data_IF_204044080365
#
_entry.id   IF_204044080365
#
_cell.length_a   1.000
_cell.length_b   1.000
_cell.length_c   1.000
_cell.angle_alpha   90.00
_cell.angle_beta   90.00
_cell.angle_gamma   90.00
#
_symmetry.space_group_name_H-M   'P 1'
#
loop_
_entity.id
_entity.type
_entity.pdbx_description
1 polymer ?
#
# COMPACT_ATOMS: atom_id res chain seq x y z
N UNK A 1 8.36 31.03 -20.56
CA UNK A 1 9.02 29.32 -20.45
C UNK A 1 8.45 27.97 -20.22
N UNK A 2 9.02 27.59 -21.27
CA UNK A 2 8.41 26.39 -21.34
C UNK A 2 8.17 25.67 -19.73
N UNK A 3 7.54 25.51 -19.46
CA UNK A 3 7.24 24.78 -18.12
C UNK A 3 7.40 23.02 -18.85
N UNK A 4 7.92 22.57 -17.92
CA UNK A 4 7.90 21.32 -17.42
C UNK A 4 6.19 20.83 -18.42
N UNK A 5 5.82 20.08 -19.71
CA UNK A 5 5.13 19.94 -19.72
C UNK A 5 4.38 18.88 -19.40
N UNK A 6 5.46 17.66 -18.95
CA UNK A 6 5.33 16.55 -18.70
C UNK A 6 4.01 16.51 -17.78
N UNK A 7 2.89 16.12 -17.54
CA UNK A 7 2.24 15.14 -16.16
C UNK A 7 3.43 14.64 -15.81
N UNK A 8 2.74 15.70 -14.25
CA UNK A 8 3.17 14.69 -13.01
C UNK A 8 2.75 13.38 -12.67
N UNK A 9 3.37 12.31 -12.66
CA UNK A 9 3.00 11.68 -12.21
C UNK A 9 2.76 11.41 -11.27
N UNK A 10 1.09 11.09 -10.61
CA UNK A 10 0.57 10.96 -9.37
C UNK A 10 0.52 9.25 -8.89
N UNK A 11 1.19 9.20 -7.71
CA UNK A 11 1.12 7.53 -7.06
C UNK A 11 0.00 7.27 -6.87
N UNK A 12 -0.75 5.95 -7.42
CA UNK A 12 -1.49 5.41 -7.36
C UNK A 12 -1.78 4.41 -6.00
N UNK A 13 -2.81 4.46 -4.57
CA UNK A 13 -2.43 4.26 -3.57
C UNK A 13 -3.45 3.30 -3.48
N UNK A 14 -3.75 2.23 -3.25
CA UNK A 14 -4.47 1.39 -2.30
C UNK A 14 -4.81 1.78 -0.89
N UNK A 15 -5.43 1.68 -0.09
CA UNK A 15 -5.86 1.81 1.43
C UNK A 15 -6.87 1.16 1.50
N UNK A 16 -6.59 -0.58 2.39
CA UNK A 16 -7.65 -1.26 2.88
C UNK A 16 -7.05 -1.20 4.74
N UNK A 17 -8.59 -0.35 5.27
CA UNK A 17 -8.09 -0.11 7.05
C UNK A 17 -9.94 0.14 6.82
N UNK A 18 -10.29 -0.56 7.77
CA UNK A 18 -11.65 -0.21 8.65
C UNK A 18 -11.57 0.82 9.65
N UNK A 19 -10.08 1.55 9.70
CA UNK A 19 -10.38 2.38 11.50
C UNK A 19 -10.26 3.86 10.76
N UNK A 20 -11.40 4.35 10.61
CA UNK A 20 -11.60 5.66 10.31
C UNK A 20 -10.33 6.98 10.55
N UNK A 21 -10.19 6.54 11.38
CA UNK A 21 -9.34 7.76 12.15
C UNK A 21 -7.87 7.15 11.33
N UNK A 22 -7.14 6.17 11.13
CA UNK A 22 -6.41 5.54 10.04
C UNK A 22 -6.35 6.02 9.05
N UNK A 23 -7.64 5.83 8.29
CA UNK A 23 -7.91 6.40 6.66
C UNK A 23 -8.06 8.12 6.21
N UNK A 24 -8.04 8.40 7.47
CA UNK A 24 -8.07 9.99 8.06
C UNK A 24 -6.50 10.40 8.07
N UNK A 25 -5.46 9.84 8.47
CA UNK A 25 -4.50 10.19 8.62
C UNK A 25 -3.25 9.81 7.60
N UNK A 26 -4.31 9.05 6.79
CA UNK A 26 -2.96 8.90 5.77
C UNK A 26 -3.96 9.52 4.67
N UNK A 27 -4.91 9.45 4.60
CA UNK A 27 -5.34 10.92 3.04
C UNK A 27 -4.53 12.01 3.70
N UNK A 28 -5.26 12.36 4.66
CA UNK A 28 -4.05 13.82 5.62
C UNK A 28 -2.93 14.11 4.58
N UNK A 29 -1.91 13.10 5.37
CA UNK A 29 -0.57 12.81 5.24
C UNK A 29 -0.35 12.71 3.45
N UNK A 30 -0.92 11.68 2.50
CA UNK A 30 -0.35 11.63 1.18
C UNK A 30 -0.67 12.66 0.14
N UNK A 31 -2.20 13.15 1.04
CA UNK A 31 -3.05 14.30 -0.16
C UNK A 31 -2.12 15.56 -0.61
N UNK A 32 -1.17 15.71 0.58
CA UNK A 32 -0.19 16.98 0.37
C UNK A 32 0.57 16.75 -0.97
N UNK A 33 0.94 15.36 -1.01
CA UNK A 33 2.01 15.11 -2.32
C UNK A 33 1.51 14.45 -3.47
N UNK A 34 2.32 13.66 -4.77
CA UNK A 34 1.46 13.48 -5.53
C UNK A 34 1.17 12.18 -5.46
N UNK A 35 -0.26 12.08 -4.63
CA UNK A 35 -1.05 10.68 -4.61
C UNK A 35 -2.25 10.81 -4.65
N UNK A 36 -2.72 9.75 -5.52
CA UNK A 36 -4.51 9.14 -6.54
C UNK A 36 -4.99 7.97 -4.99
N UNK A 37 -5.34 8.05 -4.30
CA UNK A 37 -5.63 7.47 -3.33
C UNK A 37 -7.07 6.47 -3.78
N UNK A 38 -6.94 5.40 -2.92
CA UNK A 38 -8.59 4.85 -3.12
C UNK A 38 -9.03 4.25 -1.73
N UNK A 39 -9.55 4.64 -1.44
CA UNK A 39 -10.04 3.85 -0.20
C UNK A 39 -11.13 2.47 0.30
N UNK A 40 -10.75 1.85 1.02
CA UNK A 40 -11.44 0.30 1.37
C UNK A 40 -11.90 0.31 2.52
N UNK A 41 -12.66 -0.53 3.04
CA UNK A 41 -12.83 -0.86 4.46
C UNK A 41 -12.75 -2.15 4.38
N UNK A 42 -12.61 -3.08 3.45
CA UNK A 42 -12.51 -4.48 3.88
C UNK A 42 -12.18 -4.99 2.60
N UNK A 43 -11.06 -6.45 3.03
CA UNK A 43 -10.50 -6.91 2.36
C UNK A 43 -11.76 -7.35 0.50
N UNK A 44 -12.86 -7.47 0.58
CA UNK A 44 -13.18 -7.63 -0.76
C UNK A 44 -13.14 -6.44 -1.60
N UNK A 45 -13.60 -5.21 -0.80
CA UNK A 45 -13.29 -4.05 -1.66
C UNK A 45 -12.34 -3.76 -2.23
N UNK A 46 -10.98 -4.16 -1.62
CA UNK A 46 -9.75 -4.05 -1.77
C UNK A 46 -10.02 -4.62 -3.29
N UNK A 47 -10.42 -5.51 -3.08
CA UNK A 47 -10.29 -6.83 -4.92
C UNK A 47 -11.10 -6.46 -5.26
N UNK A 48 -11.87 -5.91 -5.32
CA UNK A 48 -13.15 -5.20 -6.44
C UNK A 48 -11.56 -3.87 -6.81
N UNK A 49 -11.29 -3.31 -5.93
CA UNK A 49 -10.77 -2.28 -6.27
C UNK A 49 -9.44 -2.59 -7.79
N UNK A 50 -8.74 -3.45 -6.80
CA UNK A 50 -8.11 -4.08 -7.51
C UNK A 50 -8.03 -4.04 -9.16
N UNK A 51 -9.58 -5.06 -9.19
CA UNK A 51 -10.15 -5.44 -10.85
C UNK A 51 -10.70 -4.60 -11.40
N UNK A 52 -11.05 -2.95 -10.64
CA UNK A 52 -11.92 -2.29 -11.44
C UNK A 52 -10.95 -0.76 -11.49
N UNK A 53 -10.12 -0.95 -10.77
CA UNK A 53 -9.48 0.80 -10.82
C UNK A 53 -8.41 0.68 -10.74
N UNK A 54 -7.16 -0.54 -10.66
CA UNK A 54 -6.16 -0.81 -11.46
C UNK A 54 -5.63 -0.16 -12.47
N UNK A 55 -4.29 -0.31 -12.18
CA UNK A 55 -3.11 -0.63 -11.71
C UNK A 55 -3.23 0.23 -10.49
N UNK A 56 -2.38 -0.14 -9.68
CA UNK A 56 -2.00 0.58 -7.84
C UNK A 56 -0.20 0.46 -8.06
N UNK A 57 0.26 1.57 -7.48
CA UNK A 57 1.88 1.57 -7.36
C UNK A 57 2.18 1.34 -5.81
N UNK A 58 1.35 1.29 -4.80
CA UNK A 58 1.12 1.08 -3.73
C UNK A 58 0.12 0.09 -3.26
N UNK A 59 0.08 -0.69 -2.07
CA UNK A 59 -1.16 -0.81 -1.36
C UNK A 59 -0.68 -0.64 0.21
N UNK A 60 -1.18 -0.54 0.90
CA UNK A 60 -1.71 -0.08 2.59
C UNK A 60 -2.23 -0.97 2.72
N UNK A 61 -2.26 -2.09 3.70
CA UNK A 61 -3.18 -2.96 4.26
C UNK A 61 -3.36 -3.06 5.64
N UNK A 62 -4.36 -3.19 6.21
CA UNK A 62 -4.10 -3.23 7.83
C UNK A 62 -4.43 -4.77 7.91
N UNK A 63 -3.37 -5.06 8.96
CA UNK A 63 -3.28 -6.27 9.04
C UNK A 63 -4.75 -7.35 10.12
N UNK A 64 -5.16 -6.38 10.25
CA UNK A 64 -6.86 -6.53 10.86
C UNK A 64 -8.05 -6.19 10.15
N UNK A 65 -8.35 -6.63 9.44
CA UNK A 65 -9.58 -6.26 8.48
C UNK A 65 -11.10 -7.21 8.61
N UNK A 66 -12.05 -6.66 8.64
CA UNK A 66 -13.34 -7.58 8.94
C UNK A 66 -13.32 -8.80 7.94
N UNK A 67 -13.65 -9.55 8.12
CA UNK A 67 -14.22 -11.19 6.91
C UNK A 67 -12.80 -11.07 6.44
N UNK A 68 -12.32 -11.24 5.43
CA UNK A 68 -10.63 -12.03 5.43
C UNK A 68 -9.68 -10.88 6.09
N UNK A 69 -8.99 -11.78 6.41
CA UNK A 69 -7.30 -11.34 7.23
C UNK A 69 -6.80 -10.26 6.05
N UNK A 70 -5.62 -9.31 6.70
CA UNK A 70 -5.16 -9.03 5.43
C UNK A 70 -3.50 -9.52 5.02
N UNK A 71 -3.61 -10.84 5.74
CA UNK A 71 -2.78 -11.62 5.58
C UNK A 71 -3.33 -12.48 4.34
N UNK A 72 -4.71 -13.10 4.48
CA UNK A 72 -5.33 -13.68 3.25
C UNK A 72 -5.52 -12.59 2.11
N UNK A 73 -5.47 -11.17 2.39
CA UNK A 73 -5.44 -10.47 1.39
C UNK A 73 -4.33 -10.14 0.70
N UNK A 74 -3.14 -9.54 1.24
CA UNK A 74 -2.01 -10.04 0.74
C UNK A 74 -1.62 -11.11 -0.02
N UNK A 75 -1.78 -12.24 0.59
CA UNK A 75 -1.66 -13.43 -0.27
C UNK A 75 -2.81 -13.84 -1.66
N UNK A 76 -3.91 -13.05 -2.00
CA UNK A 76 -4.78 -13.47 -2.84
C UNK A 76 -4.19 -11.69 -4.27
N UNK A 77 -3.70 -10.61 -3.50
CA UNK A 77 -3.28 -10.20 -3.72
C UNK A 77 -1.75 -10.05 -4.68
N UNK A 78 -1.11 -11.05 -4.44
CA UNK A 78 0.35 -11.80 -4.69
C UNK A 78 0.08 -13.02 -6.12
N UNK A 79 -1.54 -14.04 -5.75
CA UNK A 79 -1.54 -14.64 -6.88
C UNK A 79 -2.70 -13.70 -7.55
N UNK A 80 -2.77 -12.66 -8.21
CA UNK A 80 -3.05 -11.69 -9.23
C UNK A 80 -1.97 -11.21 -10.11
N UNK A 81 -1.83 -11.22 -11.14
CA UNK A 81 -1.20 -10.91 -12.28
C UNK A 81 -1.01 -9.19 -12.28
N UNK A 82 -1.96 -8.63 -11.93
CA UNK A 82 -2.01 -7.11 -11.31
C UNK A 82 -1.44 -6.60 -10.31
N UNK A 83 -1.17 -7.43 -9.31
CA UNK A 83 -0.77 -7.04 -8.03
C UNK A 83 0.68 -7.43 -7.85
N UNK A 84 0.83 -8.69 -8.10
CA UNK A 84 2.16 -9.49 -7.74
C UNK A 84 3.03 -8.47 -7.52
N UNK A 85 3.33 -7.71 -8.75
CA UNK A 85 4.99 -7.32 -8.09
C UNK A 85 4.38 -5.55 -7.33
N UNK A 86 3.62 -5.49 -7.15
CA UNK A 86 3.44 -3.98 -6.59
C UNK A 86 3.65 -4.20 -4.79
N UNK A 87 4.32 -3.38 -4.40
CA UNK A 87 4.82 -3.27 -3.06
C UNK A 87 3.32 -3.07 -2.13
N UNK A 88 3.56 -3.70 -0.98
CA UNK A 88 2.68 -3.87 0.36
C UNK A 88 2.64 -3.08 1.45
N UNK A 89 2.61 -2.17 1.85
CA UNK A 89 2.97 -1.83 3.40
C UNK A 89 1.91 -2.39 4.01
N UNK A 90 2.09 -3.20 5.02
CA UNK A 90 1.10 -3.79 6.10
C UNK A 90 1.45 -2.83 7.76
N UNK A 91 -0.01 -2.71 7.45
CA UNK A 91 -0.16 -2.11 9.27
C UNK A 91 -0.64 -2.67 9.91
N UNK A 92 -0.15 -2.73 11.77
CA UNK A 92 -0.23 -3.45 12.63
C UNK A 92 -0.43 -2.96 14.10
N UNK A 93 -1.55 -3.29 14.77
CA UNK A 93 -1.58 -2.49 16.08
C UNK A 93 -1.12 -3.28 17.19
N UNK A 94 -0.59 -4.33 16.92
CA UNK A 94 0.31 -5.53 17.51
C UNK A 94 1.52 -5.99 16.71
N UNK A 95 2.48 -5.95 18.13
CA UNK A 95 3.48 -6.60 17.66
C UNK A 95 3.76 -7.89 17.95
N UNK A 96 3.87 -8.17 17.03
CA UNK A 96 4.43 -10.13 17.28
C UNK A 96 5.09 -10.75 16.52
N UNK A 97 6.31 -11.09 16.71
CA UNK A 97 7.14 -11.47 15.76
C UNK A 97 6.58 -12.82 14.64
N UNK A 98 5.71 -13.21 15.41
CA UNK A 98 4.75 -14.27 14.61
C UNK A 98 4.33 -13.84 13.65
N UNK A 99 3.43 -12.75 14.11
CA UNK A 99 2.67 -12.30 12.78
C UNK A 99 3.40 -11.68 11.75
N UNK A 100 4.57 -10.76 11.98
CA UNK A 100 5.27 -10.15 10.96
C UNK A 100 6.03 -11.43 9.98
N UNK A 101 6.59 -12.38 11.11
CA UNK A 101 6.53 -13.29 9.83
C UNK A 101 5.72 -13.91 8.56
N UNK A 102 4.45 -14.32 9.49
CA UNK A 102 3.17 -14.64 8.64
C UNK A 102 2.93 -13.76 7.75
N UNK A 103 3.17 -12.40 7.94
CA UNK A 103 3.06 -11.51 6.94
C UNK A 103 3.96 -11.61 6.27
N UNK A 104 5.21 -11.29 6.50
CA UNK A 104 6.24 -11.03 4.94
C UNK A 104 6.05 -12.68 4.19
N UNK A 105 5.76 -13.42 4.84
CA UNK A 105 5.80 -15.07 3.89
C UNK A 105 4.51 -14.77 3.31
N UNK A 106 3.68 -14.15 3.31
CA UNK A 106 2.27 -13.98 2.50
C UNK A 106 2.76 -13.34 1.18
N UNK A 107 3.65 -12.45 1.67
CA UNK A 107 4.32 -11.01 0.63
C UNK A 107 4.48 -9.93 0.82
N UNK A 108 3.83 -9.73 2.18
CA UNK A 108 4.11 -7.78 2.41
C UNK A 108 5.75 -7.61 2.39
N UNK A 109 5.95 -6.12 2.18
CA UNK A 109 7.14 -5.62 1.58
C UNK A 109 7.71 -4.79 3.12
N UNK A 110 7.25 -4.09 3.52
CA UNK A 110 6.75 -3.61 4.98
C UNK A 110 6.19 -3.50 5.57
N UNK A 111 6.63 -3.53 7.37
CA UNK A 111 5.71 -3.32 7.86
C UNK A 111 5.70 -1.96 8.99
N UNK A 112 4.80 -1.34 9.13
CA UNK A 112 4.73 -0.09 10.23
C UNK A 112 3.53 0.09 11.61
N UNK A 113 3.82 -0.28 12.59
CA UNK A 113 3.41 -0.08 13.64
C UNK A 113 2.83 0.93 13.79
N UNK A 114 1.53 0.69 14.52
CA UNK A 114 0.09 1.78 15.31
C UNK A 114 0.74 1.72 16.62
N UNK A 115 0.46 2.70 17.05
CA UNK A 115 0.57 3.75 16.37
C UNK A 115 2.10 4.59 15.23
N UNK A 116 1.89 5.35 14.62
CA UNK A 116 2.69 5.73 13.56
C UNK A 116 3.12 7.14 12.92
N UNK A 117 3.97 7.63 13.49
CA UNK A 117 4.43 8.85 12.81
C UNK A 117 4.02 9.33 11.22
N UNK A 118 3.23 10.64 10.91
CA UNK A 118 3.98 11.21 9.60
C UNK A 118 4.95 10.99 9.08
N UNK A 119 6.00 11.31 9.67
CA UNK A 119 7.13 10.88 9.05
C UNK A 119 7.62 9.24 9.33
N UNK A 120 7.12 8.49 9.93
CA UNK A 120 7.41 7.12 9.70
C UNK A 120 6.71 6.74 7.94
N UNK A 121 5.09 6.80 7.86
CA UNK A 121 4.33 6.97 6.98
C UNK A 121 5.09 7.46 6.16
N UNK A 122 5.58 8.26 5.80
CA UNK A 122 5.72 8.93 4.85
C UNK A 122 7.13 8.47 4.24
N UNK A 123 7.80 7.89 5.40
CA UNK A 123 9.54 7.46 5.01
C UNK A 123 9.00 6.19 4.29
N UNK A 124 7.86 4.98 4.49
CA UNK A 124 7.79 3.66 4.14
C UNK A 124 7.36 3.82 2.86
N UNK A 125 6.28 4.82 2.67
CA UNK A 125 5.83 4.89 1.50
C UNK A 125 6.74 5.53 0.02
N UNK A 126 7.64 6.30 0.77
CA UNK A 126 8.54 7.01 -0.44
C UNK A 126 9.47 5.33 -0.49
N UNK A 127 10.14 5.04 0.43
CA UNK A 127 10.89 3.57 0.17
C UNK A 127 10.69 2.85 -0.44
N UNK A 128 8.92 2.30 -0.59
CA UNK A 128 8.48 1.18 -1.69
C UNK A 128 8.73 1.96 -2.82
N UNK A 129 7.78 2.87 -3.08
CA UNK A 129 7.97 3.64 -4.67
C UNK A 129 9.14 3.55 -5.13
N UNK A 130 10.29 3.75 -4.08
CA UNK A 130 11.83 4.37 -4.96
C UNK A 130 12.45 2.68 -5.09
N UNK A 131 11.85 1.62 -4.68
CA UNK A 131 12.21 0.40 -4.71
C UNK A 131 11.61 -0.52 -5.83
N UNK A 132 10.90 0.05 -6.22
CA UNK A 132 9.52 0.06 -7.26
C UNK A 132 10.19 0.38 -8.30
N UNK A 133 10.55 1.72 -8.86
CA UNK A 133 11.12 2.62 -9.61
C UNK A 133 12.70 1.74 -10.05
N UNK A 134 13.50 1.67 -9.26
CA UNK A 134 14.80 0.77 -9.36
C UNK A 134 14.52 -0.27 -10.20
N UNK A 135 13.20 -1.10 -9.17
CA UNK A 135 13.45 -2.88 -9.86
C UNK A 135 13.14 -2.69 -11.17
N UNK A 136 12.03 -1.53 -11.73
CA UNK A 136 11.62 -1.34 -12.85
C UNK A 136 12.52 -1.02 -13.91
N UNK A 137 13.42 -0.15 -13.43
CA UNK A 137 14.77 0.53 -14.31
C UNK A 137 15.45 -0.76 -14.69
N UNK A 138 15.52 -1.61 -13.93
CA UNK A 138 16.34 -2.90 -13.80
C UNK A 138 16.21 -3.86 -14.63
N UNK A 139 14.93 -3.74 -14.84
CA UNK A 139 14.73 -4.76 -15.40
C UNK A 139 14.00 -4.65 -17.06
N UNK A 140 14.28 -2.76 -17.17
CA UNK A 140 14.49 -2.87 -18.82
C UNK A 140 16.00 -3.65 -19.44
N UNK A 141 16.90 -3.27 -18.21
CA UNK A 141 18.38 -3.85 -19.17
C UNK A 141 18.33 -5.52 -18.87
#
# INVERSE_FOLDING_TARGET
>A
MAEDMTPQRNWRVLIADDDPAICTLIDTVLRKGPYEMVMCNDAESALVAVDRQGPFDIIICDFMLPGISGIDLVERLRAKEGTRGVPILMISGHTNYAMDGRAKNAGANLFLNKPFTISQLRSAVTHLLSKRDSLSSAQIF
#
